data_IF_031534448829
#
_entry.id   IF_031534448829
#
_cell.length_a   1.000
_cell.length_b   1.000
_cell.length_c   1.000
_cell.angle_alpha   90.00
_cell.angle_beta   90.00
_cell.angle_gamma   90.00
#
_symmetry.space_group_name_H-M   'P 1'
#
loop_
_entity.id
_entity.type
_entity.pdbx_description
1 polymer ?
#
# COMPACT_ATOMS: atom_id res chain seq x y z
N UNK A 1 -10.03 -12.37 -4.29
CA UNK A 1 -9.23 -10.80 -4.90
C UNK A 1 -10.21 -10.18 -4.66
N UNK A 2 -9.85 -8.65 -3.91
CA UNK A 2 -11.07 -8.09 -3.23
C UNK A 2 -9.89 -6.30 -3.75
N UNK A 3 -9.91 -5.43 -5.09
CA UNK A 3 -9.80 -3.91 -4.91
C UNK A 3 -9.62 -3.45 -3.45
N UNK A 4 -8.93 -3.09 -3.16
CA UNK A 4 -8.68 -1.93 -2.36
C UNK A 4 -7.29 -0.83 -2.89
N UNK A 5 -7.74 0.83 -1.90
CA UNK A 5 -7.74 1.90 -2.17
C UNK A 5 -6.65 2.02 -0.83
N UNK A 6 -5.61 2.59 -0.55
CA UNK A 6 -5.11 2.93 0.65
C UNK A 6 -5.16 4.36 0.28
N UNK A 7 -5.18 5.56 1.05
CA UNK A 7 -4.87 7.07 1.37
C UNK A 7 -3.74 7.08 2.07
N UNK A 8 -2.80 7.92 1.59
CA UNK A 8 -1.24 7.71 2.15
C UNK A 8 -1.16 8.88 2.89
N UNK A 9 -0.41 9.50 3.87
CA UNK A 9 0.11 10.39 4.34
C UNK A 9 1.85 10.07 4.24
N UNK A 10 2.61 11.56 4.27
CA UNK A 10 3.93 11.41 4.30
C UNK A 10 4.38 11.43 2.81
N UNK A 11 4.02 10.87 1.93
CA UNK A 11 4.68 10.94 0.36
C UNK A 11 4.47 12.43 0.02
N UNK A 12 5.80 12.80 -0.06
CA UNK A 12 5.66 14.09 -0.74
C UNK A 12 6.80 14.07 -2.45
N UNK A 13 7.15 12.90 -2.37
CA UNK A 13 8.17 12.88 -4.01
C UNK A 13 8.19 11.69 -4.81
N UNK A 14 8.49 12.12 -5.68
CA UNK A 14 8.56 10.80 -6.99
C UNK A 14 9.30 9.12 -6.50
N UNK A 15 10.22 9.56 -5.61
CA UNK A 15 10.43 8.57 -5.22
C UNK A 15 10.06 7.91 -3.99
N UNK A 16 8.93 8.29 -3.49
CA UNK A 16 8.18 7.43 -2.48
C UNK A 16 7.33 6.50 -2.62
N UNK A 17 6.92 6.54 -4.17
CA UNK A 17 5.95 5.98 -4.90
C UNK A 17 6.87 4.68 -5.32
N UNK A 18 8.28 5.00 -5.23
CA UNK A 18 8.94 3.42 -5.78
C UNK A 18 9.15 2.16 -4.12
N UNK A 19 9.79 3.34 -3.21
CA UNK A 19 9.98 2.41 -1.46
C UNK A 19 8.14 2.07 -1.24
N UNK A 20 7.37 2.56 -1.71
CA UNK A 20 6.49 1.90 -1.23
C UNK A 20 5.63 1.04 -1.80
N UNK A 21 5.88 0.86 -3.47
CA UNK A 21 5.60 0.13 -4.12
C UNK A 21 6.48 -1.53 -3.88
N UNK A 22 7.89 -1.29 -3.61
CA UNK A 22 8.64 -1.87 -3.07
C UNK A 22 7.91 -2.81 -1.72
N UNK A 23 8.12 -2.30 -0.85
CA UNK A 23 7.62 -2.58 0.33
C UNK A 23 6.00 -3.42 -0.37
N UNK A 24 4.69 -2.72 -0.89
CA UNK A 24 3.75 -3.55 -0.78
C UNK A 24 4.12 -4.84 -1.62
N UNK A 25 5.05 -4.62 -2.49
CA UNK A 25 5.29 -5.83 -3.46
C UNK A 25 6.31 -7.49 -2.42
N UNK A 26 6.30 -7.19 -1.29
CA UNK A 26 6.59 -8.07 -0.76
C UNK A 26 5.46 -9.21 0.24
N UNK A 27 4.08 -8.82 0.17
CA UNK A 27 3.43 -9.00 0.63
C UNK A 27 2.55 -10.42 -0.37
N UNK A 28 2.83 -11.02 0.03
CA UNK A 28 1.90 -12.68 -0.51
C UNK A 28 0.51 -12.56 -1.12
N UNK A 29 0.18 -12.77 -1.51
CA UNK A 29 -1.14 -12.31 -2.26
C UNK A 29 -1.62 -10.96 -2.28
N UNK A 30 -0.80 -9.58 -2.40
CA UNK A 30 -1.24 -8.40 -2.81
C UNK A 30 -0.83 -8.29 -4.30
N UNK A 31 -0.97 -8.11 -4.89
CA UNK A 31 -1.22 -7.48 -6.29
C UNK A 31 -1.39 -5.47 -6.73
N UNK A 32 -0.35 -4.99 -7.20
CA UNK A 32 -0.52 -3.94 -7.29
C UNK A 32 -1.16 -3.18 -8.73
N UNK A 33 -2.11 -2.47 -8.47
CA UNK A 33 -2.36 -1.59 -9.69
C UNK A 33 -2.15 -0.41 -10.20
N UNK A 34 -2.15 0.54 -8.94
CA UNK A 34 -1.36 1.76 -9.52
C UNK A 34 -0.84 2.22 -8.19
N UNK A 35 0.66 2.78 -8.06
CA UNK A 35 0.54 3.70 -6.79
C UNK A 35 1.15 5.44 -7.25
N UNK A 36 0.26 6.20 -7.14
CA UNK A 36 0.42 7.36 -6.78
C UNK A 36 0.83 8.02 -5.44
N UNK A 37 1.33 9.45 -5.67
CA UNK A 37 1.19 9.94 -4.08
C UNK A 37 0.46 10.02 -3.53
N UNK A 38 0.02 9.83 -2.56
CA UNK A 38 -1.31 10.15 -1.74
C UNK A 38 -1.88 9.18 -1.60
N UNK A 39 -1.90 8.34 -2.91
CA UNK A 39 -2.78 6.88 -2.71
C UNK A 39 -2.23 5.37 -3.54
N UNK A 40 -2.59 4.63 -3.19
CA UNK A 40 -1.82 2.69 -4.04
C UNK A 40 -3.65 2.65 -3.85
N UNK A 41 -3.88 1.92 -5.27
CA UNK A 41 -4.70 1.06 -5.65
C UNK A 41 -3.82 -0.15 -5.63
N UNK A 42 -4.62 -1.68 -4.89
CA UNK A 42 -3.71 -2.85 -5.14
C UNK A 42 -5.15 -3.65 -5.06
N UNK A 43 -4.95 -4.90 -5.37
CA UNK A 43 -5.39 -5.93 -5.00
C UNK A 43 -5.01 -6.90 -3.84
N UNK A 44 -5.88 -7.21 -3.22
CA UNK A 44 -5.42 -8.23 -2.35
C UNK A 44 -6.36 -9.75 -2.33
N UNK A 45 -5.58 -10.49 -1.35
CA UNK A 45 -5.99 -12.15 -1.15
C UNK A 45 -6.51 -11.62 0.21
N UNK A 46 -8.23 -11.67 1.25
CA UNK A 46 -8.60 -11.35 2.08
C UNK A 46 -8.79 -12.60 3.29
N UNK A 47 -7.77 -13.58 2.69
CA UNK A 47 -7.54 -14.50 3.09
C UNK A 47 -5.96 -14.39 3.76
N UNK A 48 -5.32 -13.96 3.19
CA UNK A 48 -3.81 -14.12 3.33
C UNK A 48 -3.36 -12.44 3.57
N UNK A 49 -4.25 -11.53 3.38
CA UNK A 49 -3.78 -10.11 3.44
C UNK A 49 -4.56 -9.19 4.63
N UNK A 50 -4.39 -8.90 5.39
CA UNK A 50 -5.39 -8.15 6.47
C UNK A 50 -4.58 -6.66 6.48
N UNK A 51 -5.56 -5.70 6.59
CA UNK A 51 -5.43 -4.58 6.67
C UNK A 51 -4.39 -3.82 7.61
N UNK A 52 -3.91 -4.29 8.76
CA UNK A 52 -3.15 -4.71 9.47
C UNK A 52 -1.52 -4.50 8.59
N UNK A 53 -1.22 -5.47 8.09
CA UNK A 53 0.11 -6.27 7.36
C UNK A 53 0.00 -4.89 6.06
N UNK A 54 -1.48 -4.28 5.29
CA UNK A 54 -1.17 -3.33 4.49
C UNK A 54 0.03 -1.71 5.78
N UNK A 55 -1.17 -1.61 6.32
CA UNK A 55 -0.61 -0.42 7.37
C UNK A 55 0.82 -0.74 7.34
N UNK A 56 1.26 -1.74 8.28
CA UNK A 56 2.47 -2.02 8.55
C UNK A 56 3.55 -2.11 7.21
N UNK A 57 3.26 -2.65 6.07
CA UNK A 57 4.27 -2.18 4.88
C UNK A 57 4.25 -0.59 4.41
N UNK A 58 2.95 0.33 4.73
CA UNK A 58 3.60 1.40 4.21
C UNK A 58 4.25 2.46 5.55
N UNK A 59 4.10 1.68 6.89
CA UNK A 59 4.88 2.13 7.46
C UNK A 59 6.55 2.14 7.82
N UNK A 60 6.55 0.70 7.37
CA UNK A 60 8.13 0.26 6.89
C UNK A 60 8.49 0.73 5.96
N UNK A 61 8.01 1.77 4.79
CA UNK A 61 8.21 2.46 3.84
C UNK A 61 8.32 3.58 4.38
N UNK A 62 8.05 4.68 5.84
CA UNK A 62 8.38 5.39 6.09
C UNK A 62 7.02 6.49 6.02
N UNK A 63 5.63 6.07 5.51
CA UNK A 63 4.52 6.55 5.39
C UNK A 63 3.50 6.14 6.25
N UNK A 64 2.38 7.18 6.27
CA UNK A 64 1.21 6.49 7.01
C UNK A 64 0.01 6.43 6.21
N UNK A 65 -1.14 5.32 6.87
CA UNK A 65 -2.39 4.96 6.00
C UNK A 65 -3.37 6.02 6.76
N UNK A 66 -4.21 6.60 6.01
CA UNK A 66 -4.74 7.43 6.17
C UNK A 66 -6.50 7.42 6.18
N UNK A 67 -6.54 6.12 5.48
CA UNK A 67 -7.77 5.19 5.51
C UNK A 67 -7.51 4.04 4.25
N UNK A 68 -8.84 3.51 4.44
CA UNK A 68 -8.69 1.72 3.57
C UNK A 68 -9.61 2.24 2.94
N UNK A 69 -9.86 1.89 1.93
CA UNK A 69 -11.44 1.73 0.74
C UNK A 69 -11.67 0.84 -0.13
#
# INVERSE_FOLDING_TARGET
MKTVQLAIHGMTCGHCVMSLKKELSKIAGLTINSVEIGKANIEIDEIKVTHQSLQHAVEEAGYSVVSIQ
#
